data_IF_013349046707
#
_entry.id   IF_013349046707
#
_cell.length_a   1.000
_cell.length_b   1.000
_cell.length_c   1.000
_cell.angle_alpha   90.00
_cell.angle_beta   90.00
_cell.angle_gamma   90.00
#
_symmetry.space_group_name_H-M   'P 1'
#
loop_
_entity.id
_entity.type
_entity.pdbx_description
1 polymer ?
#
# COMPACT_ATOMS: atom_id res chain seq x y z
N UNK A 1 -24.65 4.09 -7.70
CA UNK A 1 -25.36 3.11 -7.42
C UNK A 1 -25.81 2.25 -8.14
N UNK A 2 -25.48 0.89 -8.10
CA UNK A 2 -25.97 -0.17 -9.27
C UNK A 2 -27.76 -0.54 -9.44
N UNK A 3 -28.31 0.21 -9.86
CA UNK A 3 -30.13 -0.41 -9.88
C UNK A 3 -30.23 -1.64 -10.12
N UNK A 4 -29.70 -2.50 -9.42
CA UNK A 4 -29.76 -4.05 -9.42
C UNK A 4 -31.39 -4.55 -9.41
N UNK A 5 -31.40 -5.57 -10.51
CA UNK A 5 -32.76 -6.11 -10.71
C UNK A 5 -32.88 -7.69 -9.75
N UNK A 6 -33.98 -8.13 -9.55
CA UNK A 6 -34.06 -9.46 -9.29
C UNK A 6 -33.59 -10.48 -10.17
N UNK A 7 -33.17 -11.69 -10.31
CA UNK A 7 -32.68 -12.57 -11.07
C UNK A 7 -31.28 -12.05 -11.84
N UNK A 8 -30.44 -10.92 -11.53
CA UNK A 8 -29.31 -10.32 -11.71
C UNK A 8 -28.51 -11.27 -10.52
N UNK A 9 -26.93 -11.39 -11.65
CA UNK A 9 -26.00 -12.14 -10.83
C UNK A 9 -24.97 -11.03 -10.50
N UNK A 10 -24.07 -11.41 -9.28
CA UNK A 10 -23.14 -10.27 -9.43
C UNK A 10 -21.56 -11.51 -8.47
N UNK A 11 -20.62 -11.10 -8.45
CA UNK A 11 -19.45 -11.45 -8.06
C UNK A 11 -19.25 -11.05 -6.90
N UNK A 12 -18.87 -11.60 -5.89
CA UNK A 12 -18.62 -10.84 -4.50
C UNK A 12 -17.51 -11.64 -3.54
N UNK A 13 -16.73 -10.99 -3.13
CA UNK A 13 -15.81 -11.56 -2.26
C UNK A 13 -16.22 -12.25 -1.11
N UNK A 14 -15.80 -13.50 -0.55
CA UNK A 14 -16.21 -14.06 0.80
C UNK A 14 -15.57 -13.55 1.76
N UNK A 15 -15.45 -13.44 3.46
CA UNK A 15 -14.44 -13.27 4.34
C UNK A 15 -13.64 -14.43 4.39
N UNK A 16 -13.46 -15.30 3.87
CA UNK A 16 -12.45 -16.22 3.42
C UNK A 16 -11.78 -16.09 2.79
N UNK A 17 -11.59 -14.94 1.68
CA UNK A 17 -11.04 -14.25 1.02
C UNK A 17 -10.97 -14.99 -1.04
N UNK A 18 -12.39 -16.02 -0.76
CA UNK A 18 -13.24 -16.77 -2.09
C UNK A 18 -13.84 -15.82 -2.64
N UNK A 19 -13.56 -15.77 -4.03
CA UNK A 19 -14.96 -15.35 -4.25
C UNK A 19 -16.05 -16.05 -5.11
N UNK A 20 -17.33 -15.73 -5.10
CA UNK A 20 -18.28 -16.56 -5.05
C UNK A 20 -19.60 -15.58 -6.17
N UNK A 21 -20.64 -16.61 -6.70
CA UNK A 21 -21.44 -15.65 -7.75
C UNK A 21 -22.73 -16.03 -6.82
N UNK A 22 -23.77 -14.77 -6.66
CA UNK A 22 -24.48 -14.34 -6.11
C UNK A 22 -25.72 -14.21 -7.43
N UNK A 23 -26.98 -14.44 -6.83
CA UNK A 23 -28.27 -13.96 -7.46
C UNK A 23 -29.09 -13.21 -6.85
N UNK A 24 -29.50 -12.27 -7.22
CA UNK A 24 -30.65 -11.45 -6.16
C UNK A 24 -31.76 -12.11 -5.98
N UNK A 25 -32.20 -12.79 -5.24
CA UNK A 25 -33.31 -13.24 -4.75
C UNK A 25 -34.67 -12.64 -4.16
N UNK A 26 -33.84 -11.20 -4.12
CA UNK A 26 -35.12 -9.96 -3.01
C UNK A 26 -34.28 -8.59 -3.25
N UNK A 27 -35.33 -7.70 -3.14
CA UNK A 27 -34.58 -6.44 -3.09
C UNK A 27 -35.73 -5.49 -2.45
N UNK A 28 -35.03 -5.38 -0.95
CA UNK A 28 -36.14 -4.29 0.09
C UNK A 28 -35.55 -2.90 0.11
N UNK A 29 -36.31 -2.15 0.97
CA UNK A 29 -35.44 -0.89 1.01
C UNK A 29 -34.47 -0.70 1.41
N UNK A 30 -33.65 -1.50 2.19
CA UNK A 30 -31.91 -0.94 2.40
C UNK A 30 -31.50 -2.36 2.70
N UNK A 31 -32.30 -3.46 2.24
CA UNK A 31 -31.78 -4.96 1.98
C UNK A 31 -31.74 -5.58 0.98
N UNK A 32 -30.20 -6.65 0.67
CA UNK A 32 -30.57 -7.34 -0.38
C UNK A 32 -30.38 -9.16 0.00
N UNK A 33 -31.60 -9.54 -0.35
CA UNK A 33 -31.27 -11.02 -0.65
C UNK A 33 -30.82 -11.57 -1.69
N UNK A 34 -29.57 -12.62 -1.39
CA UNK A 34 -28.93 -13.13 -2.30
C UNK A 34 -29.01 -14.79 -2.33
N UNK A 35 -29.16 -15.26 -3.34
CA UNK A 35 -28.44 -16.94 -3.24
C UNK A 35 -27.44 -16.98 -3.94
N UNK A 36 -26.22 -18.07 -3.22
CA UNK A 36 -25.07 -18.20 -3.67
C UNK A 36 -25.68 -19.44 -4.87
N UNK A 37 -25.37 -19.15 -5.73
CA UNK A 37 -25.94 -20.04 -7.00
C UNK A 37 -24.84 -20.93 -7.67
N UNK A 38 -23.70 -20.89 -7.01
CA UNK A 38 -22.95 -21.77 -7.81
C UNK A 38 -21.28 -22.06 -7.32
N UNK A 39 -20.65 -22.82 -7.52
CA UNK A 39 -19.12 -22.94 -7.85
C UNK A 39 -18.81 -21.98 -8.93
N UNK A 40 -17.58 -21.11 -9.12
CA UNK A 40 -17.06 -20.86 -10.65
C UNK A 40 -16.42 -21.57 -11.33
N UNK A 41 -17.46 -22.67 -11.95
CA UNK A 41 -17.29 -23.13 -13.18
C UNK A 41 -17.86 -23.37 -14.41
N UNK A 42 -17.69 -21.91 -15.01
CA UNK A 42 -18.16 -21.49 -16.28
C UNK A 42 -17.31 -20.23 -16.63
N UNK A 43 -16.21 -20.25 -16.61
CA UNK A 43 -14.64 -19.14 -16.58
C UNK A 43 -14.78 -18.92 -17.89
N UNK A 44 -14.70 -18.12 -19.31
CA UNK A 44 -14.55 -17.61 -19.87
C UNK A 44 -12.97 -18.04 -20.46
N UNK A 45 -12.34 -18.25 -20.86
CA UNK A 45 -11.15 -18.46 -21.58
C UNK A 45 -10.02 -17.03 -20.67
N UNK A 46 -10.47 -16.18 -21.48
CA UNK A 46 -9.56 -15.40 -21.07
C UNK A 46 -9.20 -15.29 -19.50
N UNK A 47 -10.38 -15.25 -18.75
CA UNK A 47 -10.04 -15.35 -17.23
C UNK A 47 -9.30 -16.48 -16.79
N UNK A 48 -9.65 -17.50 -16.99
CA UNK A 48 -8.60 -18.36 -16.52
C UNK A 48 -6.87 -18.42 -17.31
N UNK A 49 -6.84 -17.64 -18.34
CA UNK A 49 -5.32 -16.91 -18.55
C UNK A 49 -4.81 -16.16 -17.42
N UNK A 50 -5.77 -15.22 -16.78
CA UNK A 50 -5.23 -14.24 -16.21
C UNK A 50 -5.42 -14.59 -14.80
N UNK A 51 -5.91 -15.94 -14.22
CA UNK A 51 -5.81 -16.30 -13.16
C UNK A 51 -4.49 -17.34 -13.01
N UNK A 52 -4.35 -17.58 -14.17
CA UNK A 52 -3.10 -18.51 -14.38
C UNK A 52 -1.82 -17.90 -14.37
N UNK A 53 -1.86 -16.74 -15.07
CA UNK A 53 -0.85 -16.02 -15.16
C UNK A 53 -0.33 -15.40 -13.52
N UNK A 54 -1.73 -14.68 -12.61
CA UNK A 54 -1.41 -14.18 -11.33
C UNK A 54 -0.74 -15.28 -10.76
N UNK A 55 -1.34 -16.89 -10.62
CA UNK A 55 -0.95 -17.66 -10.06
C UNK A 55 0.79 -18.09 -10.38
N UNK A 56 1.22 -17.73 -11.31
CA UNK A 56 2.50 -17.89 -11.42
C UNK A 56 3.32 -16.29 -11.50
N UNK A 57 3.09 -15.71 -10.81
CA UNK A 57 3.98 -14.77 -10.08
C UNK A 57 3.88 -15.10 -8.67
N UNK A 58 5.11 -14.42 -8.55
CA UNK A 58 5.98 -14.89 -7.06
C UNK A 58 5.26 -14.22 -6.16
N UNK A 59 4.51 -14.46 -4.76
CA UNK A 59 3.64 -13.97 -3.54
C UNK A 59 4.25 -12.42 -3.08
N UNK A 60 3.58 -11.41 -3.40
CA UNK A 60 4.43 -10.45 -3.54
C UNK A 60 4.71 -10.01 -2.17
N UNK A 61 5.86 -9.45 -1.68
CA UNK A 61 5.87 -9.00 0.19
C UNK A 61 5.24 -8.02 0.01
N UNK A 62 4.73 -7.98 1.33
CA UNK A 62 4.02 -7.05 2.25
C UNK A 62 4.75 -5.96 1.73
N UNK A 63 4.19 -4.75 1.24
CA UNK A 63 4.49 -2.91 1.04
C UNK A 63 3.62 -2.52 2.23
N UNK A 64 4.43 -1.54 2.95
CA UNK A 64 3.96 -0.80 4.24
C UNK A 64 4.34 0.73 3.55
N UNK A 65 3.33 1.75 3.09
CA UNK A 65 3.63 2.74 3.64
C UNK A 65 3.52 3.72 4.57
N UNK A 66 4.49 4.03 5.06
CA UNK A 66 4.71 5.05 6.11
C UNK A 66 4.29 6.48 5.59
N UNK A 67 3.45 6.83 6.27
CA UNK A 67 2.84 8.51 5.17
C UNK A 67 3.24 9.67 5.97
N UNK A 68 3.76 10.18 6.43
CA UNK A 68 3.67 11.53 7.02
C UNK A 68 2.43 12.66 6.64
N UNK A 69 1.42 13.00 7.20
CA UNK A 69 0.42 13.78 7.51
C UNK A 69 0.47 14.88 6.18
N UNK A 70 -0.07 15.31 5.20
CA UNK A 70 0.06 16.30 4.46
C UNK A 70 -0.96 17.40 4.68
N UNK A 71 -1.13 18.00 4.01
CA UNK A 71 -1.67 19.46 4.28
C UNK A 71 -3.17 19.32 3.66
N UNK A 72 -4.09 19.36 4.15
CA UNK A 72 -5.72 19.47 3.66
C UNK A 72 -6.34 18.07 3.36
N UNK A 73 -7.27 17.38 2.61
CA UNK A 73 -7.71 16.38 2.14
C UNK A 73 -6.79 15.13 1.46
N UNK A 74 -5.41 15.50 1.52
CA UNK A 74 -4.76 14.48 0.82
C UNK A 74 -4.69 13.33 0.78
N UNK A 75 -4.64 13.11 2.15
CA UNK A 75 -4.00 11.85 3.14
C UNK A 75 -5.57 10.95 2.80
N UNK A 76 -6.51 11.71 2.02
CA UNK A 76 -7.79 10.51 1.45
C UNK A 76 -7.77 9.99 0.04
N UNK A 77 -6.97 10.57 -0.70
CA UNK A 77 -6.25 10.44 -2.28
C UNK A 77 -5.23 9.10 -2.08
N UNK A 78 -4.33 9.19 -0.80
CA UNK A 78 -3.16 8.16 -1.09
C UNK A 78 -3.95 7.30 -0.09
N UNK A 79 -4.37 7.43 1.08
CA UNK A 79 -5.23 6.00 1.51
C UNK A 79 -5.53 5.08 0.63
N UNK A 80 -7.02 6.07 -0.50
CA UNK A 80 -7.94 5.01 -1.61
C UNK A 80 -6.99 4.57 -2.56
N UNK A 81 -5.73 5.21 -3.15
CA UNK A 81 -4.72 4.68 -3.95
C UNK A 81 -3.81 3.60 -3.22
N UNK A 82 -3.84 3.51 -2.19
CA UNK A 82 -2.73 2.87 -1.59
C UNK A 82 -3.68 1.49 -1.21
N UNK A 83 -4.82 1.53 -0.79
CA UNK A 83 -5.66 0.20 -1.16
C UNK A 83 -5.64 -0.35 -2.46
N UNK A 84 -5.96 0.46 -3.09
CA UNK A 84 -5.91 -0.06 -4.71
C UNK A 84 -4.76 -0.58 -5.53
N UNK A 85 -3.28 0.10 -4.95
CA UNK A 85 -2.19 -0.37 -5.22
C UNK A 85 -1.81 -1.81 -4.31
N UNK A 86 -2.49 -2.34 -3.35
CA UNK A 86 -1.94 -3.45 -2.73
C UNK A 86 -0.96 -3.37 -1.62
N UNK A 87 -1.29 -2.05 -1.22
CA UNK A 87 -1.05 -1.69 0.39
C UNK A 87 -1.16 -2.48 1.05
N UNK A 88 -0.46 -3.32 1.94
CA UNK A 88 -0.78 -3.94 3.35
C UNK A 88 -1.03 -3.52 4.48
N UNK A 89 0.02 -1.81 4.58
CA UNK A 89 -0.46 -1.20 6.13
C UNK A 89 -0.32 0.23 5.49
N UNK A 90 -0.68 0.90 5.79
CA UNK A 90 -0.62 2.06 5.97
C UNK A 90 -0.47 2.61 7.19
N UNK A 91 0.80 3.86 7.92
CA UNK A 91 0.82 4.04 8.98
C UNK A 91 1.33 5.15 8.75
N UNK A 92 0.33 5.98 9.67
CA UNK A 92 0.31 8.03 9.53
C UNK A 92 1.05 7.98 10.51
N UNK A 93 1.65 9.12 10.33
CA UNK A 93 2.28 9.57 11.14
C UNK A 93 2.82 11.46 11.04
N UNK A 94 3.20 12.18 12.13
CA UNK A 94 3.42 13.32 12.35
C UNK A 94 4.65 13.19 12.25
N UNK A 95 5.06 14.45 10.93
CA UNK A 95 6.59 15.15 10.89
C UNK A 95 6.72 16.73 11.11
N UNK A 96 7.66 16.77 11.52
CA UNK A 96 7.96 18.12 12.13
C UNK A 96 7.28 19.35 10.85
N UNK A 97 7.44 18.84 9.58
CA UNK A 97 6.81 19.74 8.54
C UNK A 97 5.10 19.50 8.60
N UNK A 98 4.74 18.37 8.58
CA UNK A 98 3.15 18.12 8.87
C UNK A 98 2.07 19.28 9.28
N UNK A 99 1.08 18.91 9.04
CA UNK A 99 0.27 20.27 9.83
C UNK A 99 0.33 20.04 11.31
N UNK A 100 -0.12 21.31 12.03
CA UNK A 100 0.50 20.70 13.44
C UNK A 100 -0.85 19.82 14.31
N UNK A 101 -0.45 19.05 15.20
CA UNK A 101 -0.94 18.23 16.40
C UNK A 101 -2.62 18.27 16.40
N UNK A 102 -2.86 17.39 15.76
CA UNK A 102 -4.04 17.28 16.03
C UNK A 102 -4.88 16.48 17.47
N UNK A 103 -6.02 16.48 17.76
CA UNK A 103 -6.11 16.19 19.44
C UNK A 103 -7.07 14.73 19.18
N UNK A 104 -6.68 14.08 19.96
CA UNK A 104 -7.28 12.62 20.17
C UNK A 104 -8.33 12.55 19.30
N UNK A 105 -9.63 13.05 19.52
CA UNK A 105 -10.93 12.76 19.48
C UNK A 105 -10.87 13.12 17.65
N UNK A 106 -10.12 14.38 16.76
CA UNK A 106 -9.70 14.63 15.43
C UNK A 106 -9.26 13.82 14.66
N UNK A 107 -7.83 12.63 15.58
CA UNK A 107 -7.19 11.83 15.10
C UNK A 107 -7.91 10.18 14.70
N UNK A 108 -8.51 10.06 16.24
CA UNK A 108 -9.70 9.00 15.54
C UNK A 108 -11.26 9.46 14.66
N UNK A 109 -11.79 10.21 14.19
CA UNK A 109 -12.57 10.41 12.93
C UNK A 109 -11.82 10.51 12.34
N UNK A 110 -10.21 10.71 11.66
CA UNK A 110 -9.38 10.43 10.23
C UNK A 110 -9.34 8.82 10.20
N UNK A 111 -9.06 8.20 11.37
CA UNK A 111 -8.53 6.82 11.55
C UNK A 111 -10.18 5.91 10.58
N UNK A 112 -11.11 6.83 11.69
CA UNK A 112 -12.38 5.82 10.97
C UNK A 112 -12.60 6.63 9.56
N UNK A 113 -12.42 7.38 8.94
CA UNK A 113 -12.55 7.80 7.88
C UNK A 113 -11.43 7.18 6.88
N UNK A 114 -10.42 7.04 6.72
CA UNK A 114 -10.07 6.25 6.34
C UNK A 114 -10.05 4.54 6.23
N UNK A 115 -10.15 3.91 7.37
CA UNK A 115 -11.14 2.89 7.56
C UNK A 115 -12.00 2.59 6.13
N UNK A 116 -13.49 3.61 6.39
CA UNK A 116 -14.19 3.44 5.21
C UNK A 116 -13.24 3.69 4.04
N UNK A 117 -12.66 4.51 3.53
CA UNK A 117 -12.24 4.90 2.15
C UNK A 117 -11.78 3.42 1.76
N UNK A 118 -10.58 2.82 2.97
CA UNK A 118 -9.96 1.50 2.08
C UNK A 118 -10.93 0.25 1.64
N UNK A 119 -11.73 0.08 2.99
CA UNK A 119 -13.67 -0.67 2.25
C UNK A 119 -13.64 -0.29 1.14
N UNK A 120 -14.09 0.96 0.72
CA UNK A 120 -14.63 1.47 -0.61
C UNK A 120 -13.60 1.51 -1.63
N UNK A 121 -11.99 1.44 -1.61
CA UNK A 121 -11.57 1.43 -2.52
C UNK A 121 -11.02 -0.32 -3.05
N UNK A 122 -10.76 -1.07 -1.61
CA UNK A 122 -10.71 -2.19 -2.02
C UNK A 122 -11.57 -3.40 -2.83
N UNK A 123 -12.83 -2.86 -2.47
CA UNK A 123 -14.47 -3.35 -2.92
C UNK A 123 -14.61 -2.81 -4.64
N UNK A 124 -13.96 -1.33 -4.93
CA UNK A 124 -13.80 -0.55 -6.62
C UNK A 124 -12.42 -1.73 -7.22
N UNK A 125 -11.27 -1.48 -6.13
CA UNK A 125 -10.59 -2.21 -7.16
C UNK A 125 -10.50 -4.31 -7.65
N UNK A 126 -10.89 -4.52 -6.64
CA UNK A 126 -10.45 -5.84 -6.53
C UNK A 126 -9.58 -6.74 -5.85
N UNK A 127 -8.61 -5.53 -4.80
CA UNK A 127 -7.43 -5.47 -4.12
C UNK A 127 -7.81 -6.93 -3.40
N UNK A 128 -7.04 -8.04 -3.66
CA UNK A 128 -7.18 -9.22 -2.38
C UNK A 128 -5.84 -8.94 -1.84
N UNK A 129 -5.14 -8.01 -1.61
CA UNK A 129 -4.54 -7.38 -0.37
C UNK A 129 -5.23 -6.93 1.24
N UNK A 130 -5.42 -7.64 2.04
CA UNK A 130 -6.24 -6.76 3.00
C UNK A 130 -5.20 -5.76 3.65
N UNK A 131 -5.53 -4.47 2.50
CA UNK A 131 -4.76 -3.05 3.77
C UNK A 131 -5.48 -2.91 4.96
N UNK A 132 -4.64 -2.21 5.75
CA UNK A 132 -5.04 -1.61 7.09
C UNK A 132 -4.53 -0.53 7.39
N UNK A 133 -4.76 0.06 7.77
CA UNK A 133 -4.42 1.54 8.87
C UNK A 133 -4.16 1.71 9.78
N UNK A 134 -3.14 1.85 10.20
CA UNK A 134 -2.47 2.00 12.00
C UNK A 134 -3.23 3.27 12.70
N UNK A 135 -3.10 3.50 13.69
CA UNK A 135 -3.37 4.96 14.54
C UNK A 135 -2.43 6.09 14.20
N UNK A 136 -2.57 7.57 13.96
CA UNK A 136 -1.68 8.31 13.84
C UNK A 136 -0.53 8.47 14.88
N UNK A 137 0.99 8.36 14.70
CA UNK A 137 1.86 8.31 15.50
C UNK A 137 2.66 9.43 15.49
N UNK A 138 4.12 9.27 15.60
CA UNK A 138 5.02 10.50 15.46
C UNK A 138 6.04 10.07 15.41
N UNK A 139 7.21 10.80 14.78
CA UNK A 139 8.77 10.03 13.96
C UNK A 139 9.26 9.16 14.79
N UNK A 140 8.90 9.28 16.65
CA UNK A 140 9.49 8.50 17.23
C UNK A 140 9.07 6.98 17.31
N UNK A 141 7.21 7.76 17.10
CA UNK A 141 6.45 5.96 16.83
C UNK A 141 6.76 5.20 15.38
N UNK A 142 7.22 6.11 14.81
CA UNK A 142 7.39 5.57 13.36
C UNK A 142 8.86 4.56 13.40
N UNK A 143 9.82 5.26 14.02
CA UNK A 143 11.23 4.36 14.73
C UNK A 143 10.87 3.24 15.00
N UNK A 144 10.09 3.02 16.32
CA UNK A 144 9.58 2.20 16.73
C UNK A 144 9.08 0.97 16.83
N UNK A 145 7.98 1.60 15.50
CA UNK A 145 7.33 0.35 15.00
C UNK A 145 8.25 -0.10 13.60
N UNK A 146 9.34 0.55 13.45
CA UNK A 146 10.77 0.13 12.10
C UNK A 146 11.39 -0.98 12.82
N UNK A 147 12.20 -0.78 14.21
CA UNK A 147 12.58 -1.30 15.16
C UNK A 147 11.54 -3.13 15.40
N UNK A 148 10.80 -2.64 16.18
CA UNK A 148 9.65 -4.11 15.63
C UNK A 148 9.77 -5.21 14.57
N UNK A 149 9.53 -4.35 13.37
CA UNK A 149 8.82 -4.80 12.21
C UNK A 149 10.48 -5.46 11.99
N UNK A 150 11.77 -5.00 11.37
CA UNK A 150 12.52 -6.00 11.98
C UNK A 150 12.99 -6.59 12.72
N UNK A 151 12.66 -7.33 14.02
CA UNK A 151 12.18 -8.41 14.69
C UNK A 151 11.45 -9.27 14.37
N UNK A 152 10.15 -9.08 13.87
CA UNK A 152 9.19 -10.26 13.40
C UNK A 152 9.46 -10.71 11.92
N UNK A 153 9.63 -9.22 11.35
CA UNK A 153 10.71 -9.87 9.53
C UNK A 153 11.25 -9.78 9.64
N UNK A 154 12.64 -11.09 9.56
CA UNK A 154 13.79 -9.92 8.98
C UNK A 154 14.10 -9.65 7.22
N UNK A 155 15.43 -9.68 6.83
CA UNK A 155 15.15 -9.24 5.90
C UNK A 155 14.08 -8.25 5.14
N UNK A 156 13.28 -7.45 6.38
CA UNK A 156 12.71 -6.07 5.72
C UNK A 156 13.78 -5.29 5.57
N UNK A 157 13.17 -4.13 4.08
CA UNK A 157 13.76 -3.28 3.33
C UNK A 157 13.11 -2.30 4.01
N UNK A 158 13.38 -0.65 4.76
CA UNK A 158 13.33 0.45 4.64
C UNK A 158 13.56 1.62 3.90
N UNK A 159 12.92 2.07 3.63
CA UNK A 159 13.38 3.12 1.50
C UNK A 159 12.74 4.69 2.24
N UNK A 160 13.35 5.67 2.43
CA UNK A 160 13.16 7.20 3.12
C UNK A 160 12.91 7.75 1.75
N UNK A 161 11.74 7.87 0.91
CA UNK A 161 12.29 9.53 -0.19
C UNK A 161 12.52 10.65 0.55
N UNK A 162 13.43 11.04 -0.45
CA UNK A 162 14.28 12.31 -0.03
C UNK A 162 14.30 13.31 -1.13
N UNK A 163 14.04 14.43 -1.07
CA UNK A 163 14.03 15.35 -2.62
C UNK A 163 15.75 15.59 -2.95
N UNK A 164 16.90 15.60 -1.70
CA UNK A 164 17.78 15.76 -2.30
C UNK A 164 18.61 13.90 -2.39
N UNK A 165 20.02 14.04 -3.00
CA UNK A 165 20.26 12.80 -3.31
C UNK A 165 21.47 12.18 -2.58
N UNK A 166 20.89 11.61 -1.32
CA UNK A 166 21.18 11.52 0.02
C UNK A 166 21.68 9.58 -0.40
N UNK A 167 20.75 9.18 -1.20
CA UNK A 167 20.88 8.08 -1.83
C UNK A 167 22.09 7.16 -2.25
N UNK A 168 22.69 6.52 -0.85
CA UNK A 168 24.26 5.46 -1.06
C UNK A 168 23.81 4.38 -2.48
N UNK A 169 22.45 4.34 -2.96
CA UNK A 169 22.50 2.97 -3.81
C UNK A 169 21.66 3.06 -4.40
N UNK A 170 21.18 1.93 -5.42
CA UNK A 170 19.86 2.13 -6.19
C UNK A 170 18.45 1.86 -5.28
N UNK A 171 17.33 1.92 -6.08
CA UNK A 171 16.42 1.17 -5.65
C UNK A 171 16.09 -0.55 -5.83
N UNK A 172 16.75 -1.10 -7.01
CA UNK A 172 17.30 -1.86 -7.86
C UNK A 172 18.41 -3.02 -6.09
N UNK A 173 19.44 -2.06 -5.83
CA UNK A 173 20.33 -2.54 -5.25
C UNK A 173 19.00 -2.54 -3.35
N UNK A 174 18.74 -1.91 -3.34
CA UNK A 174 18.16 -2.03 -2.25
C UNK A 174 17.15 -3.01 -1.76
N UNK A 175 16.68 -3.53 -3.26
CA UNK A 175 15.98 -4.40 -2.72
C UNK A 175 16.52 -6.00 -3.52
N UNK A 176 17.64 -5.96 -3.30
CA UNK A 176 18.40 -7.13 -3.49
C UNK A 176 18.08 -8.31 -2.76
N UNK A 177 18.75 -9.89 -3.00
CA UNK A 177 17.92 -11.26 -1.88
C UNK A 177 16.65 -11.25 -1.70
N UNK A 178 16.56 -11.92 -0.78
CA UNK A 178 15.24 -12.48 -0.69
C UNK A 178 14.58 -11.37 0.18
N UNK A 179 13.54 -10.23 -0.11
CA UNK A 179 12.92 -9.67 1.05
C UNK A 179 11.71 -10.14 1.25
N UNK A 180 11.68 -9.64 2.70
CA UNK A 180 10.51 -10.24 3.22
C UNK A 180 9.18 -9.05 3.53
N UNK A 181 9.69 -7.99 3.50
CA UNK A 181 8.56 -7.00 3.66
C UNK A 181 9.34 -5.26 3.01
N UNK A 182 8.69 -4.39 2.57
CA UNK A 182 9.11 -3.20 2.28
C UNK A 182 8.06 -2.29 2.92
N UNK A 183 8.99 -0.99 3.59
CA UNK A 183 8.51 0.00 4.24
C UNK A 183 8.80 1.21 3.01
N UNK A 184 8.19 1.88 2.97
CA UNK A 184 8.86 3.07 2.10
C UNK A 184 7.82 4.48 3.29
N UNK A 185 8.91 4.92 3.20
CA UNK A 185 8.65 6.38 4.38
C UNK A 185 8.49 7.73 3.37
N UNK A 186 7.40 8.24 3.55
CA UNK A 186 7.12 9.91 2.49
C UNK A 186 7.05 10.84 3.26
N UNK A 187 7.27 12.14 3.28
CA UNK A 187 7.37 13.37 4.00
C UNK A 187 6.33 14.10 3.57
N UNK A 188 5.49 15.04 4.26
CA UNK A 188 4.68 15.96 3.96
C UNK A 188 5.15 16.99 2.61
N UNK A 189 4.24 17.50 2.59
CA UNK A 189 4.90 18.76 1.53
C UNK A 189 5.95 19.25 1.58
N UNK A 190 6.86 19.86 3.02
CA UNK A 190 7.88 20.35 2.96
C UNK A 190 9.10 19.25 2.96
N UNK A 191 8.68 18.02 3.04
CA UNK A 191 10.12 17.18 3.28
C UNK A 191 10.56 16.56 4.67
N UNK A 192 10.98 15.76 4.56
CA UNK A 192 11.92 15.67 6.42
C UNK A 192 12.53 16.65 6.27
N UNK A 193 12.56 16.92 7.78
CA UNK A 193 14.02 17.95 8.07
C UNK A 193 15.18 17.02 8.32
N UNK A 194 16.44 18.03 8.08
CA UNK A 194 17.82 16.95 8.05
C UNK A 194 17.83 16.30 9.49
N UNK A 195 17.87 16.67 10.74
CA UNK A 195 17.41 16.08 11.56
C UNK A 195 16.31 14.91 11.77
N UNK A 196 15.30 14.40 11.03
CA UNK A 196 14.42 13.27 10.69
C UNK A 196 14.88 12.57 9.77
N UNK A 197 15.55 13.18 8.74
CA UNK A 197 15.93 12.50 7.85
C UNK A 197 17.26 11.49 8.11
N UNK A 198 18.14 12.27 9.26
CA UNK A 198 19.17 11.71 9.95
C UNK A 198 18.52 10.11 10.99
N UNK A 199 18.02 10.79 11.65
CA UNK A 199 17.20 9.98 12.64
C UNK A 199 16.83 8.52 11.90
N UNK A 200 15.99 8.53 10.51
CA UNK A 200 15.48 7.47 9.85
C UNK A 200 17.01 6.78 9.11
N UNK A 201 18.10 7.53 8.85
CA UNK A 201 19.23 6.99 8.08
C UNK A 201 19.82 5.83 9.13
N UNK A 202 20.28 6.59 10.25
CA UNK A 202 20.51 5.96 11.21
C UNK A 202 19.95 4.83 11.93
N UNK A 203 18.23 4.80 11.69
CA UNK A 203 17.95 3.02 11.79
C UNK A 203 17.53 2.14 10.83
N UNK A 204 18.74 2.32 9.69
CA UNK A 204 19.01 1.97 8.56
C UNK A 204 17.67 1.78 7.46
N UNK A 205 16.75 3.25 7.46
CA UNK A 205 16.23 3.87 6.25
C UNK A 205 17.24 3.92 5.40
N UNK A 206 16.89 3.29 3.89
CA UNK A 206 17.72 3.46 2.37
C UNK A 206 17.08 5.22 2.09
N UNK A 207 17.86 5.70 1.84
CA UNK A 207 16.89 6.90 1.28
C UNK A 207 17.11 6.85 -0.38
N UNK A 208 16.32 7.41 -0.88
CA UNK A 208 15.82 7.52 -2.18
C UNK A 208 15.01 8.75 -2.97
N UNK A 209 16.16 9.11 -4.06
CA UNK A 209 15.60 10.01 -4.88
C UNK A 209 14.48 9.68 -6.24
N UNK A 210 13.43 9.96 -6.22
CA UNK A 210 12.80 9.41 -7.15
C UNK A 210 12.80 10.03 -8.67
N UNK A 211 14.01 10.35 -9.77
CA UNK A 211 13.99 10.57 -10.57
C UNK A 211 14.55 11.95 -10.38
N UNK A 212 14.11 12.78 -11.55
CA UNK A 212 15.15 14.21 -11.85
C UNK A 212 13.88 15.14 -10.89
N UNK A 213 12.34 15.12 -10.84
CA UNK A 213 11.26 16.15 -10.41
C UNK A 213 11.13 15.42 -9.01
N UNK A 214 10.83 16.49 -8.44
CA UNK A 214 10.82 16.64 -6.76
C UNK A 214 9.24 16.62 -7.07
N UNK A 215 8.54 15.53 -6.99
CA UNK A 215 6.96 14.40 -6.67
C UNK A 215 6.26 15.54 -5.74
N UNK A 216 5.03 15.45 -5.61
CA UNK A 216 3.81 15.81 -4.39
C UNK A 216 3.65 14.46 -3.48
N UNK A 217 3.76 15.12 -2.76
CA UNK A 217 3.35 13.33 -1.41
C UNK A 217 2.65 12.53 -1.95
N UNK A 218 1.70 12.71 -2.63
CA UNK A 218 0.51 12.06 -3.27
C UNK A 218 1.11 11.27 -4.14
N UNK A 219 1.69 11.59 -5.03
CA UNK A 219 2.35 11.14 -6.53
C UNK A 219 3.26 10.21 -5.51
N UNK A 220 4.39 10.92 -4.93
CA UNK A 220 5.73 10.09 -4.37
C UNK A 220 5.22 8.62 -3.56
N UNK A 221 3.99 8.74 -3.02
CA UNK A 221 3.92 7.22 -2.39
C UNK A 221 3.03 6.43 -3.50
N UNK A 222 2.07 6.83 -4.18
CA UNK A 222 1.75 6.01 -5.50
C UNK A 222 3.11 5.45 -6.02
N UNK A 223 3.82 6.62 -6.97
CA UNK A 223 5.07 6.47 -7.91
C UNK A 223 5.81 5.51 -7.20
N UNK A 224 6.81 5.72 -5.73
CA UNK A 224 7.48 4.47 -5.03
C UNK A 224 6.99 3.18 -4.69
N UNK A 225 5.44 3.25 -4.28
CA UNK A 225 4.86 1.98 -4.32
C UNK A 225 4.94 0.84 -5.52
N UNK A 226 4.65 1.97 -6.66
CA UNK A 226 4.21 0.98 -8.08
C UNK A 226 5.59 0.50 -8.80
N UNK A 227 6.80 1.58 -8.40
CA UNK A 227 8.50 1.14 -8.52
C UNK A 227 9.04 -0.26 -7.88
N UNK A 228 8.44 -0.46 -6.33
CA UNK A 228 9.09 -1.32 -5.81
C UNK A 228 8.31 -2.52 -6.29
N UNK A 229 6.78 -2.93 -6.56
CA UNK A 229 5.96 -3.66 -6.97
C UNK A 229 6.73 -4.14 -7.83
N UNK A 230 7.02 -3.47 -9.00
CA UNK A 230 7.37 -4.23 -10.53
C UNK A 230 8.73 -4.42 -10.20
N UNK A 231 9.41 -3.89 -9.28
CA UNK A 231 11.01 -4.54 -9.16
C UNK A 231 10.60 -5.66 -8.52
N UNK A 232 9.78 -6.28 -7.19
CA UNK A 232 9.86 -7.55 -6.65
C UNK A 232 9.09 -8.47 -7.65
N UNK A 233 7.94 -8.00 -8.49
CA UNK A 233 7.67 -9.15 -9.21
C UNK A 233 8.68 -9.80 -10.26
N UNK A 234 9.22 -8.39 -11.07
CA UNK A 234 9.76 -8.97 -11.86
C UNK A 234 11.45 -9.13 -11.94
N UNK A 235 11.58 -9.57 -10.44
CA UNK A 235 12.64 -9.84 -9.93
C UNK A 235 13.47 -11.19 -10.71
N UNK A 236 12.94 -12.04 -10.91
CA UNK A 236 13.29 -12.94 -11.18
C UNK A 236 13.80 -12.83 -13.22
N UNK A 237 13.13 -11.99 -13.76
CA UNK A 237 13.42 -11.48 -15.19
C UNK A 237 14.54 -10.89 -15.32
N UNK A 238 14.93 -10.44 -14.36
CA UNK A 238 16.60 -9.53 -14.26
C UNK A 238 17.67 -10.08 -13.86
N UNK A 239 18.67 -10.24 -14.37
CA UNK A 239 20.02 -10.58 -13.88
C UNK A 239 20.70 -9.48 -13.84
N UNK A 240 21.26 -9.09 -12.30
CA UNK A 240 22.05 -8.22 -12.02
C UNK A 240 23.40 -8.86 -12.63
N UNK A 241 23.80 -8.23 -13.92
CA UNK A 241 25.14 -7.83 -14.46
C UNK A 241 26.43 -7.76 -13.33
N UNK A 242 27.06 -8.16 -12.28
CA UNK A 242 27.57 -7.61 -11.39
C UNK A 242 28.78 -6.76 -12.16
N UNK A 243 28.56 -5.75 -12.42
CA UNK A 243 29.49 -4.30 -12.53
C UNK A 243 30.11 -4.24 -11.45
N UNK A 244 31.29 -5.10 -10.93
CA UNK A 244 32.14 -4.21 -9.88
C UNK A 244 32.53 -3.09 -10.58
N UNK A 245 32.00 -1.67 -9.90
CA UNK A 245 32.80 -0.46 -9.89
C UNK A 245 33.85 -0.91 -9.53
N UNK A 246 34.78 -1.19 -10.18
CA UNK A 246 36.59 -0.73 -10.35
C UNK A 246 37.38 0.46 -9.60
#
# INVERSE_FOLDING_TARGET
>A
VLRLQIGEQFRALLPNGKEALFTITAIGKSSLEVAMTGDIRSIPESVIADEERRATLPPLPPIILCQALPKGQKMDLIVRQAAEAGVSLILPFVSQHSVPRLDKSTAQQKLERWNRIIKEARQQSGSDVTTRIEPITDMKGLLEFWEQQKKITPNSQAILLHQDPLAQGTLHGYLEGNIQSVHIAVGPEGGFSDEEAAQCIEHGFKPLLLGVNVLRTETAAIFATAAVQVLLLEKASWILSNNSIA
#
